data_IF_206591228446
#
_entry.id   IF_206591228446
#
_cell.length_a   1.000
_cell.length_b   1.000
_cell.length_c   1.000
_cell.angle_alpha   90.00
_cell.angle_beta   90.00
_cell.angle_gamma   90.00
#
_symmetry.space_group_name_H-M   'P 1'
#
loop_
_entity.id
_entity.type
_entity.pdbx_description
1 polymer ?
#
# COMPACT_ATOMS: atom_id res chain seq x y z
N UNK A 1 -30.76 3.94 20.51
CA UNK A 1 -30.52 3.39 19.27
C UNK A 1 -29.43 2.42 19.79
N UNK A 2 -29.35 1.19 18.93
CA UNK A 2 -27.94 0.05 19.60
C UNK A 2 -27.25 0.29 18.68
N UNK A 3 -25.86 0.55 19.51
CA UNK A 3 -24.75 0.83 19.01
C UNK A 3 -24.14 -0.74 17.88
N UNK A 4 -23.91 -0.53 17.02
CA UNK A 4 -23.15 -1.28 16.28
C UNK A 4 -21.51 -1.83 16.34
N UNK A 5 -21.69 -2.94 17.04
CA UNK A 5 -20.10 -3.07 17.55
C UNK A 5 -19.50 -4.34 16.61
N UNK A 6 -18.38 -3.98 15.84
CA UNK A 6 -17.87 -4.55 14.92
C UNK A 6 -15.94 -4.98 15.44
N UNK A 7 -16.12 -5.99 15.83
CA UNK A 7 -14.37 -5.90 16.03
C UNK A 7 -14.10 -5.55 17.41
N UNK A 8 -15.35 -6.23 18.28
CA UNK A 8 -15.25 -4.59 19.80
C UNK A 8 -15.15 -2.86 19.23
N UNK A 9 -15.35 -2.78 18.66
CA UNK A 9 -15.44 -1.24 17.96
C UNK A 9 -16.84 -0.80 17.89
N UNK A 10 -17.33 0.28 18.33
CA UNK A 10 -18.09 0.93 18.12
C UNK A 10 -18.19 2.08 16.84
N UNK A 11 -18.36 1.90 16.02
CA UNK A 11 -18.54 2.44 14.65
C UNK A 11 -18.91 3.57 14.74
N UNK A 12 -20.16 3.95 15.40
CA UNK A 12 -20.57 5.32 15.48
C UNK A 12 -19.51 6.43 16.34
N UNK A 13 -18.29 6.07 16.82
CA UNK A 13 -17.23 6.49 17.70
C UNK A 13 -16.13 6.42 16.64
N UNK A 14 -16.18 5.78 15.30
CA UNK A 14 -15.31 5.90 14.05
C UNK A 14 -15.56 6.97 13.37
N UNK A 15 -14.13 7.56 12.88
CA UNK A 15 -14.27 8.58 11.78
C UNK A 15 -13.94 7.47 10.14
N UNK A 16 -15.11 8.49 9.49
CA UNK A 16 -14.96 7.62 8.13
C UNK A 16 -13.73 7.96 7.57
N UNK A 17 -12.34 7.10 7.04
CA UNK A 17 -11.71 7.50 5.98
C UNK A 17 -11.50 6.92 4.54
N UNK A 18 -12.64 6.12 4.38
CA UNK A 18 -13.18 5.68 3.12
C UNK A 18 -14.46 5.27 2.86
N UNK A 19 -14.71 5.50 1.89
CA UNK A 19 -16.24 4.67 1.56
C UNK A 19 -16.51 4.72 0.26
N UNK A 20 -16.35 2.93 -0.52
CA UNK A 20 -16.91 2.66 -1.81
C UNK A 20 -18.23 1.93 -1.91
N UNK A 21 -18.42 1.36 -3.40
CA UNK A 21 -19.41 0.04 -3.46
C UNK A 21 -19.15 -1.30 -2.86
N UNK A 22 -17.70 -1.26 -2.82
CA UNK A 22 -16.66 -2.41 -2.03
C UNK A 22 -16.03 -2.54 -0.76
N UNK A 23 -15.76 -1.30 0.14
CA UNK A 23 -14.86 -1.61 1.34
C UNK A 23 -15.72 -0.11 1.73
N UNK A 24 -15.64 0.09 3.28
CA UNK A 24 -15.82 1.16 4.00
C UNK A 24 -14.61 0.76 5.09
N UNK A 25 -14.17 1.85 5.45
CA UNK A 25 -12.55 2.07 6.03
C UNK A 25 -12.73 2.91 6.91
N UNK A 26 -12.45 2.80 8.28
CA UNK A 26 -13.17 3.23 9.39
C UNK A 26 -11.81 3.77 10.21
N UNK A 27 -11.08 4.92 10.89
CA UNK A 27 -10.55 4.95 12.02
C UNK A 27 -11.10 4.93 13.22
N UNK A 28 -10.73 4.13 14.05
CA UNK A 28 -11.22 3.99 15.29
C UNK A 28 -10.23 4.64 16.28
N UNK A 29 -11.33 5.12 17.34
CA UNK A 29 -10.42 5.88 18.57
C UNK A 29 -9.18 5.82 19.21
N UNK A 30 -8.76 4.27 19.10
CA UNK A 30 -7.76 3.43 19.60
C UNK A 30 -6.77 3.75 18.28
N UNK A 31 -6.72 4.62 17.30
CA UNK A 31 -5.82 4.51 16.50
C UNK A 31 -5.44 3.58 15.34
N UNK A 32 -6.12 2.37 15.40
CA UNK A 32 -6.48 0.99 14.24
C UNK A 32 -7.44 1.83 13.07
N UNK A 33 -7.26 0.65 12.16
CA UNK A 33 -7.77 1.05 10.87
C UNK A 33 -8.98 -0.64 10.72
N UNK A 34 -10.40 -0.07 11.07
CA UNK A 34 -11.73 -1.14 10.43
C UNK A 34 -11.44 -0.88 9.12
N UNK A 35 -11.23 -2.17 8.40
CA UNK A 35 -11.92 -2.29 7.04
C UNK A 35 -13.03 -3.22 6.91
N UNK A 36 -13.68 -2.97 6.69
CA UNK A 36 -15.04 -3.91 6.44
C UNK A 36 -15.05 -3.70 5.01
N UNK A 37 -15.23 -4.95 4.48
CA UNK A 37 -15.12 -5.51 2.73
C UNK A 37 -16.36 -6.47 2.38
N UNK A 38 -16.90 -5.75 1.39
CA UNK A 38 -17.49 -6.63 0.67
C UNK A 38 -17.71 -7.71 0.04
N UNK A 39 -16.74 -7.92 -0.16
CA UNK A 39 -16.08 -9.32 -0.96
C UNK A 39 -15.14 -9.50 -0.14
N UNK A 40 -15.84 -10.71 0.36
CA UNK A 40 -14.67 -11.92 1.25
C UNK A 40 -13.93 -12.26 1.28
N UNK A 41 -13.84 -12.58 -0.38
CA UNK A 41 -12.67 -13.60 -0.69
C UNK A 41 -11.01 -12.64 -1.08
N UNK A 42 -11.53 -11.16 -1.43
CA UNK A 42 -10.64 -9.78 -1.71
C UNK A 42 -9.71 -9.74 -0.21
N UNK A 43 -10.95 -9.41 0.91
CA UNK A 43 -10.81 -9.37 2.05
C UNK A 43 -9.63 -10.78 2.74
N UNK A 44 -10.02 -11.61 2.91
CA UNK A 44 -9.02 -12.84 3.15
C UNK A 44 -7.63 -12.80 2.72
N UNK A 45 -7.67 -12.72 1.17
CA UNK A 45 -6.53 -12.74 0.15
C UNK A 45 -5.83 -11.51 1.09
N UNK A 46 -6.21 -10.09 1.46
CA UNK A 46 -5.43 -9.28 1.67
C UNK A 46 -4.81 -9.39 2.85
N UNK A 47 -5.88 -10.14 4.16
CA UNK A 47 -5.13 -10.89 5.34
C UNK A 47 -4.38 -11.86 5.41
N UNK A 48 -4.42 -12.57 4.16
CA UNK A 48 -3.30 -13.77 3.81
C UNK A 48 -1.84 -12.90 4.09
N UNK A 49 -2.00 -12.00 2.96
CA UNK A 49 -0.65 -11.27 2.49
C UNK A 49 -0.09 -10.42 3.59
N UNK A 50 -1.10 -10.17 4.28
CA UNK A 50 -0.24 -9.11 5.71
C UNK A 50 0.23 -10.08 6.51
N UNK A 51 -0.50 -11.21 7.39
CA UNK A 51 -0.23 -12.23 7.85
C UNK A 51 1.00 -13.13 7.49
N UNK A 52 1.42 -13.35 6.57
CA UNK A 52 2.88 -13.74 5.54
C UNK A 52 4.02 -12.90 6.36
N UNK A 53 3.48 -11.50 5.51
CA UNK A 53 4.43 -10.90 5.43
C UNK A 53 4.61 -9.65 7.19
N UNK A 54 4.32 -10.31 7.98
CA UNK A 54 3.89 -9.62 9.15
C UNK A 54 5.21 -8.90 9.71
N UNK A 55 5.95 -9.33 9.18
CA UNK A 55 7.52 -8.68 9.93
C UNK A 55 8.07 -7.71 8.83
N UNK A 56 7.68 -7.54 7.98
CA UNK A 56 7.48 -6.53 6.87
C UNK A 56 7.65 -5.41 7.09
N UNK A 57 8.46 -3.87 6.96
CA UNK A 57 8.35 -2.95 7.65
C UNK A 57 7.25 -2.02 6.31
N UNK A 58 7.42 -2.71 5.40
CA UNK A 58 6.66 -1.90 4.29
C UNK A 58 5.03 -1.90 4.86
N UNK A 59 4.24 -3.58 5.55
CA UNK A 59 2.68 -3.53 5.51
C UNK A 59 2.44 -3.19 6.88
N UNK A 60 1.12 -2.93 7.28
CA UNK A 60 0.40 -2.51 8.17
C UNK A 60 0.51 -3.66 9.16
N UNK A 61 0.61 -3.91 10.25
CA UNK A 61 0.37 -4.90 10.99
C UNK A 61 -1.26 -5.16 11.13
N UNK A 62 -1.26 -6.62 10.98
CA UNK A 62 -3.08 -7.52 11.32
C UNK A 62 -3.17 -7.57 13.08
N UNK A 63 -4.39 -6.77 13.33
CA UNK A 63 -4.49 -6.83 14.94
C UNK A 63 -5.59 -7.85 14.91
N UNK A 64 -6.63 -8.25 13.78
CA UNK A 64 -7.48 -9.12 14.02
C UNK A 64 -8.39 -9.41 12.53
N UNK A 65 -8.61 -10.62 11.97
CA UNK A 65 -9.43 -10.84 10.77
C UNK A 65 -10.87 -11.59 11.45
N UNK A 66 -11.88 -11.60 10.71
CA UNK A 66 -12.83 -12.42 10.89
C UNK A 66 -13.65 -11.98 9.26
N UNK A 67 -14.48 -13.03 8.81
CA UNK A 67 -15.31 -12.93 7.35
C UNK A 67 -16.33 -11.81 7.18
N UNK A 68 -15.71 -10.64 6.51
CA UNK A 68 -15.61 -9.78 6.00
C UNK A 68 -15.46 -7.77 6.90
N UNK A 69 -14.18 -8.71 7.68
CA UNK A 69 -13.39 -7.66 8.09
C UNK A 69 -12.10 -7.89 8.54
N UNK A 70 -11.10 -6.74 8.59
CA UNK A 70 -9.63 -6.37 8.86
C UNK A 70 -9.72 -5.64 9.64
N UNK A 71 -8.60 -5.21 11.20
CA UNK A 71 -8.09 -4.52 11.85
C UNK A 71 -7.42 -4.92 11.82
N UNK A 72 -6.44 -3.46 11.88
CA UNK A 72 -5.20 -3.29 11.24
C UNK A 72 -4.43 -2.00 11.65
N UNK A 73 -3.23 -2.13 11.51
CA UNK A 73 -2.48 -0.87 11.78
C UNK A 73 -2.69 0.35 11.13
N UNK A 74 -3.15 1.32 12.03
CA UNK A 74 -3.23 2.26 10.94
C UNK A 74 -2.10 3.08 10.50
N UNK A 75 -2.00 2.95 8.90
CA UNK A 75 -0.70 3.88 8.47
C UNK A 75 -0.75 5.29 8.41
N UNK A 76 0.06 5.96 9.38
CA UNK A 76 0.41 7.25 9.32
C UNK A 76 1.06 7.80 7.99
N UNK A 77 0.74 8.96 7.82
CA UNK A 77 1.69 9.50 7.26
C UNK A 77 0.90 10.21 5.77
N UNK A 78 0.95 10.98 4.74
CA UNK A 78 0.81 11.70 3.30
C UNK A 78 1.05 9.97 2.54
N UNK A 79 -0.12 10.11 1.55
CA UNK A 79 -0.16 9.25 0.19
C UNK A 79 1.24 10.21 -0.65
N UNK A 80 2.03 9.12 -1.42
CA UNK A 80 3.54 9.41 -1.70
C UNK A 80 2.83 10.26 -2.95
N UNK A 81 1.71 10.27 -3.95
CA UNK A 81 1.24 11.43 -4.83
C UNK A 81 1.85 12.85 -4.24
N UNK A 82 0.58 13.28 -3.07
CA UNK A 82 0.34 14.47 -2.45
C UNK A 82 2.06 15.20 -1.97
N UNK A 83 2.84 13.76 -1.36
CA UNK A 83 4.30 14.07 -1.04
C UNK A 83 5.08 14.61 -2.16
N UNK A 84 5.17 14.13 -3.45
CA UNK A 84 5.36 13.87 -4.75
C UNK A 84 5.49 15.73 -4.93
N UNK A 85 3.98 15.99 -5.41
CA UNK A 85 3.68 16.88 -5.50
C UNK A 85 4.66 18.10 -4.62
N UNK A 86 4.79 18.18 -3.46
CA UNK A 86 4.87 19.14 -2.38
C UNK A 86 6.42 19.23 -2.41
N UNK A 87 7.19 18.20 -2.26
CA UNK A 87 8.78 18.05 -2.49
C UNK A 87 9.75 17.26 -3.34
N UNK A 88 9.24 17.63 -4.51
CA UNK A 88 9.65 16.55 -5.28
C UNK A 88 10.17 15.17 -5.14
N UNK A 89 10.46 14.11 -6.37
CA UNK A 89 11.00 13.16 -6.08
C UNK A 89 12.45 13.46 -5.93
N UNK A 90 12.87 13.37 -4.85
CA UNK A 90 14.82 12.81 -4.73
C UNK A 90 14.75 11.95 -5.29
N UNK A 91 16.20 11.84 -4.66
CA UNK A 91 17.32 10.25 -5.26
C UNK A 91 16.75 9.23 -3.72
N UNK A 92 16.48 9.48 -2.54
CA UNK A 92 16.69 8.82 -1.83
C UNK A 92 14.89 8.15 -1.99
N UNK A 93 13.81 9.11 -2.06
CA UNK A 93 12.46 8.47 -2.49
C UNK A 93 12.39 7.37 -3.60
N UNK A 94 13.20 8.02 -4.22
CA UNK A 94 13.25 7.12 -5.87
C UNK A 94 13.87 5.56 -5.65
N UNK A 95 14.72 5.59 -4.79
CA UNK A 95 15.64 4.01 -4.67
C UNK A 95 14.05 3.21 -3.26
N UNK A 96 13.67 4.01 -2.74
CA UNK A 96 12.81 3.36 -1.35
C UNK A 96 11.18 2.63 -2.00
N UNK A 97 10.88 3.69 -3.53
CA UNK A 97 9.93 3.10 -4.77
C UNK A 97 10.38 1.90 -5.26
N UNK A 98 11.75 1.86 -5.29
CA UNK A 98 12.69 0.84 -5.70
C UNK A 98 12.26 -0.35 -5.17
N UNK A 99 12.89 -0.35 -4.20
CA UNK A 99 13.18 -1.35 -2.90
C UNK A 99 11.66 -1.81 -2.76
N UNK A 100 10.48 -0.96 -2.71
CA UNK A 100 9.33 -1.94 -2.33
C UNK A 100 9.26 -3.22 -3.89
N UNK A 101 9.14 -3.14 -5.21
CA UNK A 101 9.19 -3.59 -5.72
C UNK A 101 10.61 -4.81 -5.73
N UNK A 102 11.11 -4.70 -5.22
CA UNK A 102 12.38 -5.91 -5.10
C UNK A 102 11.97 -6.66 -3.67
N UNK A 103 11.36 -5.86 -2.83
CA UNK A 103 10.71 -6.96 -1.85
C UNK A 103 9.69 -7.75 -1.51
N UNK A 104 9.11 -7.15 -2.87
CA UNK A 104 7.57 -8.16 -3.76
C UNK A 104 8.56 -9.10 -3.85
N UNK A 105 9.49 -9.40 -4.90
CA UNK A 105 10.21 -10.13 -5.28
C UNK A 105 10.74 -11.58 -4.22
N UNK A 106 11.32 -10.92 -3.35
CA UNK A 106 11.61 -11.50 -2.15
C UNK A 106 10.76 -12.46 -1.34
N UNK A 107 9.62 -11.83 -1.17
CA UNK A 107 8.54 -12.23 -0.99
C UNK A 107 7.34 -13.11 -1.78
N UNK A 108 8.06 -13.62 -2.72
CA UNK A 108 7.54 -14.32 -3.55
C UNK A 108 6.56 -13.79 -4.46
N UNK A 109 5.93 -12.19 -4.32
CA UNK A 109 4.99 -12.29 -4.66
C UNK A 109 4.56 -12.56 -6.49
N UNK A 110 3.17 -13.02 -7.44
CA UNK A 110 3.74 -13.08 -8.52
C UNK A 110 3.27 -11.81 -9.58
N UNK A 111 2.56 -10.73 -8.59
CA UNK A 111 2.54 -8.88 -9.04
C UNK A 111 3.59 -8.06 -8.55
N UNK A 112 4.78 -7.72 -9.11
CA UNK A 112 5.75 -6.86 -8.44
C UNK A 112 5.67 -5.43 -8.94
N UNK A 113 4.14 -5.36 -8.63
CA UNK A 113 3.30 -3.46 -8.95
C UNK A 113 2.10 -3.39 -7.91
N UNK A 114 2.19 -2.35 -7.60
CA UNK A 114 1.11 -1.35 -6.91
C UNK A 114 0.99 -0.16 -7.33
N UNK A 115 0.11 0.56 -7.40
CA UNK A 115 -0.65 1.80 -7.57
C UNK A 115 0.33 3.44 -6.48
N UNK A 116 1.02 4.08 -6.68
CA UNK A 116 1.45 5.60 -5.73
C UNK A 116 0.06 5.87 -4.81
N UNK A 117 -1.01 5.39 -5.49
CA UNK A 117 -2.50 5.89 -4.27
C UNK A 117 -1.88 4.91 -3.14
N UNK A 118 -0.95 3.51 -3.48
CA UNK A 118 -1.56 2.56 -1.93
C UNK A 118 -0.34 2.97 -1.36
N UNK A 119 0.54 3.83 -1.69
CA UNK A 119 1.90 3.27 -1.11
C UNK A 119 1.76 5.25 0.08
N UNK A 120 2.26 5.06 1.13
CA UNK A 120 2.02 6.41 2.32
C UNK A 120 3.67 6.19 2.76
N UNK A 121 3.81 7.90 2.98
CA UNK A 121 5.09 7.96 3.34
C UNK A 121 4.67 8.68 5.15
N UNK A 122 6.00 8.33 5.54
CA UNK A 122 5.77 9.03 7.37
C UNK A 122 6.85 10.50 7.68
N UNK A 123 6.79 11.28 8.29
CA UNK A 123 7.49 12.13 8.27
C UNK A 123 9.58 11.77 8.77
N UNK A 124 9.22 10.50 8.73
CA UNK A 124 10.75 10.07 8.69
C UNK A 124 11.05 9.63 7.61
N UNK A 125 10.32 9.66 6.79
CA UNK A 125 10.57 8.86 5.17
C UNK A 125 10.16 7.43 5.09
N UNK A 126 9.93 6.96 5.85
CA UNK A 126 9.56 5.39 5.81
C UNK A 126 8.18 5.19 5.18
N UNK A 127 8.25 4.19 4.27
CA UNK A 127 6.97 3.86 3.59
C UNK A 127 6.66 2.60 3.68
N UNK A 128 4.67 2.83 3.67
CA UNK A 128 4.00 1.77 3.97
C UNK A 128 3.42 1.49 2.75
N UNK A 129 2.70 0.41 2.62
CA UNK A 129 1.87 -0.29 1.09
C UNK A 129 0.37 -0.45 2.13
N UNK A 130 -0.83 0.20 1.42
CA UNK A 130 -1.74 -0.86 1.79
C UNK A 130 -2.62 -1.46 0.35
N UNK A 131 -3.27 -2.13 0.49
CA UNK A 131 -4.24 -2.51 -0.94
C UNK A 131 -3.64 -3.85 -2.06
N UNK A 132 -3.06 -4.69 -0.55
CA UNK A 132 -2.31 -5.75 -1.37
C UNK A 132 -3.14 -7.03 -2.44
N UNK A 133 -4.79 -6.78 -1.74
CA UNK A 133 -5.58 -8.06 -2.46
C UNK A 133 -4.95 -8.96 -3.86
N UNK A 134 -4.28 -8.04 -4.66
CA UNK A 134 -4.09 -8.78 -5.83
C UNK A 134 -2.59 -9.18 -6.33
N UNK A 135 -1.90 -9.13 -5.02
CA UNK A 135 0.06 -9.28 -5.22
C UNK A 135 0.46 -11.18 -5.65
N UNK A 136 -0.78 -11.31 -5.12
CA UNK A 136 -0.54 -13.04 -4.90
C UNK A 136 -0.97 -13.71 -6.24
N UNK A 137 -2.07 -12.72 -6.97
CA UNK A 137 -3.50 -13.76 -7.67
C UNK A 137 -3.06 -13.34 -9.52
N UNK A 138 -2.30 -11.72 -9.81
CA UNK A 138 -2.42 -11.57 -11.02
C UNK A 138 -0.61 -11.70 -10.86
N UNK A 139 0.14 -11.99 -12.52
CA UNK A 139 1.05 -12.03 -12.82
C UNK A 139 2.13 -10.63 -13.32
N UNK A 140 2.55 -9.99 -12.84
CA UNK A 140 3.62 -8.52 -13.42
C UNK A 140 4.52 -9.11 -13.01
N UNK A 141 5.79 -8.30 -14.10
CA UNK A 141 7.03 -9.00 -13.45
C UNK A 141 7.67 -8.11 -13.47
N UNK A 142 6.90 -6.08 -13.80
CA UNK A 142 7.49 -5.32 -13.40
C UNK A 142 6.54 -4.01 -13.03
N UNK A 143 6.68 -3.06 -12.32
CA UNK A 143 6.01 -2.24 -11.53
C UNK A 143 4.93 -1.08 -12.78
N UNK A 144 4.26 -1.49 -13.60
CA UNK A 144 3.60 -0.84 -14.40
C UNK A 144 2.55 0.25 -13.91
N UNK A 145 2.13 -0.22 -12.75
CA UNK A 145 0.97 1.10 -12.22
C UNK A 145 1.67 2.17 -11.72
N UNK A 146 3.00 1.77 -10.77
CA UNK A 146 3.95 2.94 -10.26
C UNK A 146 4.77 3.63 -11.02
N UNK A 147 5.43 3.12 -12.15
CA UNK A 147 5.45 3.86 -13.79
C UNK A 147 4.86 4.87 -14.31
N UNK A 148 3.18 4.64 -14.71
CA UNK A 148 2.32 5.17 -14.71
C UNK A 148 1.37 6.01 -13.95
N UNK A 149 1.95 6.37 -12.61
CA UNK A 149 2.16 7.09 -11.33
C UNK A 149 2.54 7.99 -11.81
N UNK A 150 3.96 7.88 -11.65
CA UNK A 150 5.08 8.72 -12.04
C UNK A 150 5.40 9.40 -13.13
N UNK A 151 4.83 8.81 -14.57
CA UNK A 151 4.38 9.39 -15.46
C UNK A 151 3.46 10.61 -15.37
N UNK A 152 2.30 10.54 -15.14
CA UNK A 152 1.06 11.10 -14.58
C UNK A 152 1.67 12.25 -13.72
N UNK A 153 2.76 12.20 -12.63
CA UNK A 153 3.11 13.17 -11.89
C UNK A 153 4.44 13.91 -12.81
N UNK A 154 4.56 13.69 -14.03
CA UNK A 154 5.88 14.20 -14.84
C UNK A 154 6.85 13.92 -13.98
N UNK A 155 6.99 12.73 -13.24
CA UNK A 155 8.55 13.15 -12.59
C UNK A 155 9.59 11.63 -13.22
N UNK A 156 8.76 10.86 -13.69
CA UNK A 156 9.22 9.32 -14.59
C UNK A 156 10.50 9.51 -15.12
N UNK A 157 10.95 10.97 -16.10
CA UNK A 157 12.53 11.18 -16.30
C UNK A 157 13.47 11.11 -15.17
N UNK A 158 13.37 11.65 -14.40
CA UNK A 158 14.15 11.73 -13.06
C UNK A 158 14.12 10.50 -12.67
N UNK A 159 12.76 9.65 -12.21
CA UNK A 159 13.04 8.55 -11.75
C UNK A 159 13.98 7.31 -12.30
N UNK A 160 13.67 7.55 -13.73
CA UNK A 160 14.54 6.78 -14.62
C UNK A 160 15.88 7.03 -14.86
N UNK A 161 16.57 8.08 -14.78
CA UNK A 161 17.55 8.64 -14.58
C UNK A 161 17.90 8.20 -13.31
N UNK A 162 17.70 8.07 -12.31
CA UNK A 162 18.35 7.40 -11.18
C UNK A 162 18.21 5.82 -11.01
N UNK A 163 17.33 5.29 -11.42
CA UNK A 163 17.15 3.92 -11.71
C UNK A 163 18.68 3.01 -12.82
N UNK A 164 18.59 4.56 -13.82
CA UNK A 164 19.99 4.10 -14.27
C UNK A 164 21.27 3.40 -13.96
N UNK A 165 21.14 4.60 -13.07
CA UNK A 165 22.70 4.85 -12.52
C UNK A 165 22.86 3.78 -11.42
N UNK A 166 21.86 3.75 -10.32
CA UNK A 166 21.65 2.84 -8.74
C UNK A 166 21.77 1.76 -9.23
N UNK A 167 20.31 1.10 -10.21
CA UNK A 167 19.84 0.17 -10.89
C UNK A 167 19.81 -0.47 -12.03
N UNK A 168 21.08 -0.53 -12.91
CA UNK A 168 21.11 -0.25 -14.26
C UNK A 168 20.52 -1.83 -14.25
N UNK A 169 20.52 -3.36 -13.67
CA UNK A 169 19.82 -4.60 -13.64
C UNK A 169 18.30 -4.30 -13.67
N UNK A 170 17.63 -3.46 -12.87
CA UNK A 170 15.72 -3.08 -12.82
C UNK A 170 15.84 -2.04 -14.26
N UNK A 171 17.01 -1.22 -14.55
CA UNK A 171 16.35 -0.34 -15.41
C UNK A 171 16.23 -0.71 -17.05
N UNK A 172 17.54 -2.10 -17.19
CA UNK A 172 17.04 -2.67 -18.48
C UNK A 172 15.92 -3.15 -18.43
N UNK A 173 15.07 -4.12 -17.63
CA UNK A 173 13.85 -4.35 -17.42
C UNK A 173 12.51 -3.52 -17.60
N UNK A 174 12.77 -1.95 -16.61
CA UNK A 174 11.44 -1.87 -16.81
C UNK A 174 11.45 -0.42 -17.46
N UNK A 175 12.86 -0.30 -18.36
CA UNK A 175 12.50 0.31 -20.15
C UNK A 175 12.20 -0.08 -20.81
N UNK A 176 10.79 -0.50 -20.65
CA UNK A 176 9.68 -1.07 -22.10
C UNK A 176 8.68 -0.01 -22.68
#
# INVERSE_FOLDING_TARGET
>A
MKNLIIAGVDIYKCKILHRSKSELIYLTPNNRVLKICKNVDNCRREYLILRYASNNKYFPKVYEYRIGYILREYVRGVCIIDYIKKNSLNEDLALSLIDIIDNFQELGFTRLDTGLSHIFINKNGELKIIGLKNNCTRKEKYPKHMLSGLRRLKVSKRFFKILKTKRPDLYSKWKK
#
